data_IF_582399003125
#
_entry.id   IF_582399003125
#
_cell.length_a   1.000
_cell.length_b   1.000
_cell.length_c   1.000
_cell.angle_alpha   90.00
_cell.angle_beta   90.00
_cell.angle_gamma   90.00
#
_symmetry.space_group_name_H-M   'P 1'
#
loop_
_entity.id
_entity.type
_entity.pdbx_description
1 polymer ?
#
# COMPACT_ATOMS: atom_id res chain seq x y z
N UNK A 1 18.14 17.23 25.01
CA UNK A 1 17.02 18.38 26.44
C UNK A 1 15.75 17.44 25.62
N UNK A 2 15.32 17.01 26.56
CA UNK A 2 13.86 16.80 26.56
C UNK A 2 12.45 17.32 26.16
N UNK A 3 12.09 17.48 25.13
CA UNK A 3 11.16 18.83 24.52
C UNK A 3 10.32 18.81 25.85
N UNK A 4 10.13 20.18 26.55
CA UNK A 4 8.68 20.15 27.39
C UNK A 4 7.62 20.24 26.51
N UNK A 5 6.88 19.05 26.68
CA UNK A 5 4.91 19.10 26.37
C UNK A 5 4.41 19.89 26.90
N UNK A 6 3.81 21.41 26.10
CA UNK A 6 2.77 22.21 26.80
C UNK A 6 1.98 21.40 27.59
N UNK A 7 1.39 21.89 28.77
CA UNK A 7 0.54 21.25 29.23
C UNK A 7 -0.44 21.32 29.20
N UNK A 8 -1.00 20.17 28.68
CA UNK A 8 -2.67 20.09 28.22
C UNK A 8 -3.56 20.63 28.71
N UNK A 9 -4.28 21.45 28.19
CA UNK A 9 -5.81 22.04 27.93
C UNK A 9 -6.52 21.07 28.23
N UNK A 10 -7.83 20.60 28.81
CA UNK A 10 -8.43 19.87 29.13
C UNK A 10 -9.34 19.51 27.97
N UNK A 11 -9.28 18.11 27.82
CA UNK A 11 -9.70 17.52 26.02
C UNK A 11 -9.06 17.40 25.52
N UNK A 12 -7.79 17.39 25.12
CA UNK A 12 -7.15 17.00 24.32
C UNK A 12 -6.48 15.49 24.21
N UNK A 13 -6.51 14.71 23.14
CA UNK A 13 -6.02 13.19 23.17
C UNK A 13 -3.99 13.17 23.25
N UNK A 14 -3.71 12.43 23.49
CA UNK A 14 -2.00 12.41 23.75
C UNK A 14 -1.99 11.01 23.26
N UNK A 15 -1.11 11.01 22.04
CA UNK A 15 -0.69 9.70 22.18
C UNK A 15 0.91 9.33 21.38
N UNK A 16 2.07 8.59 21.39
CA UNK A 16 3.14 8.41 20.35
C UNK A 16 3.57 9.42 19.16
N UNK A 17 2.54 8.47 18.41
CA UNK A 17 2.37 8.67 17.09
C UNK A 17 0.88 9.14 16.55
N UNK A 18 0.41 9.92 15.70
CA UNK A 18 -0.62 9.92 14.77
C UNK A 18 -0.51 10.17 13.20
N UNK A 19 -1.38 9.29 12.61
CA UNK A 19 -1.62 8.79 11.49
C UNK A 19 -2.91 9.58 10.95
N UNK A 20 -2.72 10.04 9.88
CA UNK A 20 -3.44 10.74 8.77
C UNK A 20 -3.86 10.00 8.27
N UNK A 21 -5.24 9.27 7.88
CA UNK A 21 -5.61 8.63 6.89
C UNK A 21 -5.58 7.10 7.75
N UNK A 22 -6.53 6.57 6.98
CA UNK A 22 -6.67 4.89 7.29
C UNK A 22 -7.10 4.20 5.82
N UNK A 23 -6.04 4.63 5.02
CA UNK A 23 -5.98 3.80 3.80
C UNK A 23 -5.12 2.62 4.04
N UNK A 24 -4.61 1.48 3.17
CA UNK A 24 -3.99 0.69 3.18
C UNK A 24 -2.66 0.85 3.84
N UNK A 25 -1.78 2.14 3.75
CA UNK A 25 -0.69 2.67 3.79
C UNK A 25 -0.58 3.36 5.39
N UNK A 26 -1.67 4.02 5.69
CA UNK A 26 -1.59 4.10 7.09
C UNK A 26 -1.84 3.04 8.03
N UNK A 27 -2.84 2.61 7.97
CA UNK A 27 -3.29 1.17 8.55
C UNK A 27 -1.99 0.23 8.68
N UNK A 28 -1.60 -0.01 7.84
CA UNK A 28 -0.43 -0.98 7.48
C UNK A 28 0.71 -0.26 8.44
N UNK A 29 1.14 1.03 8.76
CA UNK A 29 1.91 2.07 9.42
C UNK A 29 1.73 1.71 10.70
N UNK A 30 0.26 1.89 10.93
CA UNK A 30 -0.49 2.45 12.33
C UNK A 30 -0.36 0.67 13.14
N UNK A 31 -0.52 -0.42 12.24
CA UNK A 31 -0.50 -2.02 13.03
C UNK A 31 1.12 -2.22 13.16
N UNK A 32 1.81 -1.95 12.57
CA UNK A 32 3.54 -1.70 12.73
C UNK A 32 4.08 -1.03 14.11
N UNK A 33 3.62 -0.10 13.72
CA UNK A 33 4.04 0.81 15.01
C UNK A 33 3.69 0.51 16.04
N UNK A 34 2.19 -0.13 16.69
CA UNK A 34 1.56 -0.72 17.59
C UNK A 34 1.84 -1.92 17.91
N UNK A 35 2.54 -3.19 17.00
CA UNK A 35 2.96 -3.97 17.64
C UNK A 35 4.98 -4.27 17.96
N UNK A 36 5.25 -2.94 17.85
CA UNK A 36 6.95 -2.06 18.50
C UNK A 36 6.33 -1.82 19.85
N UNK A 37 4.95 -1.82 20.21
CA UNK A 37 4.65 -1.30 21.61
C UNK A 37 4.20 0.25 21.27
N UNK A 38 4.27 1.18 20.19
CA UNK A 38 3.92 2.61 19.75
C UNK A 38 2.65 2.66 20.36
N UNK A 39 2.04 3.52 21.09
CA UNK A 39 0.79 3.92 20.98
C UNK A 39 0.21 4.88 19.85
N UNK A 40 -0.75 4.59 19.20
CA UNK A 40 -0.85 5.01 17.87
C UNK A 40 -2.21 5.63 17.76
N UNK A 41 -2.71 6.71 17.19
CA UNK A 41 -3.67 7.02 17.06
C UNK A 41 -4.19 7.29 15.47
N UNK A 42 -4.87 6.45 15.10
CA UNK A 42 -5.17 7.24 13.40
C UNK A 42 -6.64 7.79 13.03
N UNK A 43 -6.38 9.11 12.46
CA UNK A 43 -7.47 9.76 11.96
C UNK A 43 -7.86 9.92 10.50
N UNK A 44 -9.66 9.35 10.33
CA UNK A 44 -10.19 9.15 9.11
C UNK A 44 -10.81 9.43 9.12
N UNK A 45 -12.07 9.86 8.12
CA UNK A 45 -13.72 10.33 8.35
C UNK A 45 -14.68 8.71 8.15
N UNK A 46 -13.66 7.87 6.90
CA UNK A 46 -13.84 7.01 6.41
C UNK A 46 -13.11 5.73 6.10
N UNK A 47 -12.57 5.33 7.14
CA UNK A 47 -11.57 4.33 7.09
C UNK A 47 -11.82 3.03 6.12
N UNK A 48 -10.55 2.98 5.01
CA UNK A 48 -10.73 1.71 3.84
C UNK A 48 -11.31 2.09 2.94
N UNK A 49 -12.18 2.93 2.75
CA UNK A 49 -13.53 2.97 2.07
C UNK A 49 -12.84 4.05 0.53
N UNK A 50 -11.79 4.53 0.32
CA UNK A 50 -11.32 5.52 -0.42
C UNK A 50 -10.64 4.63 -1.61
N UNK A 51 -9.23 5.34 -1.78
CA UNK A 51 -8.43 4.56 -3.09
C UNK A 51 -8.28 3.83 -2.67
N UNK A 52 -7.68 2.95 -1.71
CA UNK A 52 -7.77 1.56 -1.24
C UNK A 52 -8.84 0.37 -1.92
N UNK A 53 -9.72 0.90 -1.32
CA UNK A 53 -11.20 0.04 -1.90
C UNK A 53 -11.28 0.19 -3.17
N UNK A 54 -10.88 1.03 -4.17
CA UNK A 54 -11.09 1.04 -5.76
C UNK A 54 -9.78 0.85 -6.39
N UNK A 55 -8.63 -0.07 -5.97
CA UNK A 55 -7.41 -0.08 -6.20
C UNK A 55 -7.32 -1.36 -7.03
N UNK A 56 -6.81 -1.55 -8.08
CA UNK A 56 -6.39 -3.38 -8.74
C UNK A 56 -5.95 -3.70 -7.85
N UNK A 57 -5.01 -3.84 -6.82
CA UNK A 57 -4.44 -4.63 -6.15
C UNK A 57 -3.31 -5.52 -6.71
N UNK A 58 -2.37 -4.70 -7.80
CA UNK A 58 -1.44 -5.25 -8.31
C UNK A 58 0.12 -5.07 -7.53
N UNK A 59 0.57 -6.22 -7.72
CA UNK A 59 1.75 -6.36 -6.71
C UNK A 59 2.96 -6.65 -7.99
N UNK A 60 3.23 -5.76 -8.87
CA UNK A 60 3.58 -6.66 -10.34
C UNK A 60 5.11 -5.59 -10.67
N UNK A 61 5.89 -5.85 -9.77
CA UNK A 61 7.01 -5.12 -9.95
C UNK A 61 8.31 -4.62 -11.49
N UNK A 62 8.09 -6.38 -11.32
CA UNK A 62 8.36 -6.88 -13.07
C UNK A 62 7.68 -5.81 -14.32
N UNK A 63 6.45 -6.10 -14.38
CA UNK A 63 5.44 -5.94 -15.18
C UNK A 63 5.45 -4.07 -15.35
N UNK A 64 5.46 -3.75 -14.52
CA UNK A 64 5.43 -2.43 -14.18
C UNK A 64 6.59 -1.77 -14.59
N UNK A 65 7.55 -2.27 -14.78
CA UNK A 65 9.05 -1.42 -14.74
C UNK A 65 8.90 -0.99 -15.75
N UNK A 66 10.12 0.47 -15.58
CA UNK A 66 9.58 1.55 -16.62
C UNK A 66 11.45 1.63 -16.51
N UNK A 67 11.83 1.96 -18.05
CA UNK A 67 13.10 2.23 -18.29
C UNK A 67 13.76 3.58 -17.35
N UNK A 68 15.26 3.20 -16.55
CA UNK A 68 15.62 4.58 -16.23
C UNK A 68 14.96 4.91 -14.52
N UNK A 69 14.10 3.39 -14.38
CA UNK A 69 13.61 3.51 -12.35
C UNK A 69 14.17 2.36 -11.50
N UNK A 70 15.59 2.02 -11.85
CA UNK A 70 15.97 0.93 -11.16
C UNK A 70 15.82 1.11 -9.50
N UNK A 71 15.56 2.82 -9.25
CA UNK A 71 15.73 2.87 -7.80
C UNK A 71 14.34 2.32 -7.39
N UNK A 72 13.27 2.96 -7.64
CA UNK A 72 11.79 2.37 -7.35
C UNK A 72 11.41 1.11 -7.85
N UNK A 73 12.11 0.03 -9.14
CA UNK A 73 12.34 -1.08 -9.39
C UNK A 73 13.00 -1.98 -7.96
N UNK A 74 13.90 -1.38 -7.44
CA UNK A 74 14.36 -2.21 -5.95
C UNK A 74 13.65 -1.86 -5.14
N UNK A 75 13.10 -0.93 -4.45
CA UNK A 75 12.34 -0.60 -3.78
C UNK A 75 10.62 -1.60 -4.18
N UNK A 76 10.27 -1.53 -5.25
CA UNK A 76 8.71 -2.46 -5.21
C UNK A 76 9.45 -3.93 -4.98
N UNK A 77 10.54 -4.65 -6.02
CA UNK A 77 10.93 -5.80 -5.54
C UNK A 77 11.39 -6.39 -3.65
N UNK A 78 11.38 -5.19 -2.98
CA UNK A 78 11.76 -5.88 -1.67
C UNK A 78 10.28 -5.48 -1.29
N UNK A 79 9.48 -4.56 -2.13
CA UNK A 79 7.95 -4.65 -1.31
C UNK A 79 7.85 -5.81 -1.51
N UNK A 80 7.64 -6.47 -2.74
CA UNK A 80 6.35 -8.00 -3.26
C UNK A 80 7.23 -8.90 -2.68
N UNK A 81 8.60 -9.14 -2.17
CA UNK A 81 8.95 -9.98 -1.90
C UNK A 81 8.66 -10.49 0.24
N UNK A 82 8.29 -9.07 0.96
CA UNK A 82 7.56 -8.96 1.68
C UNK A 82 6.31 -9.29 2.42
N UNK A 83 5.43 -9.06 1.02
CA UNK A 83 4.55 -9.40 1.59
C UNK A 83 3.59 -11.19 1.72
N UNK A 84 4.24 -11.78 1.36
CA UNK A 84 4.02 -13.20 1.64
C UNK A 84 3.82 -13.33 3.35
N UNK A 85 5.31 -12.70 4.02
CA UNK A 85 5.09 -12.48 5.34
C UNK A 85 4.18 -11.78 5.95
N UNK A 86 3.99 -10.72 5.63
CA UNK A 86 3.46 -9.75 6.00
C UNK A 86 1.99 -10.19 5.83
N UNK A 87 1.89 -10.64 4.94
CA UNK A 87 0.08 -11.39 4.73
C UNK A 87 0.07 -12.54 5.26
N UNK A 88 0.63 -12.98 6.01
CA UNK A 88 1.07 -14.84 7.15
C UNK A 88 0.40 -14.25 8.25
N UNK A 89 1.52 -13.13 9.00
CA UNK A 89 1.35 -12.46 10.33
C UNK A 89 -0.33 -11.54 10.07
N UNK A 90 -0.34 -10.76 9.34
CA UNK A 90 -1.68 -10.47 9.20
C UNK A 90 -2.94 -11.06 9.18
N UNK A 91 -3.05 -12.87 9.08
CA UNK A 91 -3.95 -13.90 8.66
C UNK A 91 -4.10 -14.32 9.90
N UNK A 92 -2.92 -14.93 10.63
CA UNK A 92 -2.54 -15.27 11.83
C UNK A 92 -3.34 -14.87 12.80
N UNK A 93 -3.07 -13.11 13.11
CA UNK A 93 -3.54 -12.09 14.31
C UNK A 93 -4.88 -12.14 13.96
N UNK A 94 -5.41 -12.05 12.54
CA UNK A 94 -6.70 -11.53 12.66
C UNK A 94 -7.87 -12.61 12.36
N UNK A 95 -7.29 -13.68 11.57
CA UNK A 95 -8.31 -15.03 11.64
C UNK A 95 -8.78 -14.28 10.00
N UNK A 96 -8.40 -13.21 8.94
CA UNK A 96 -9.35 -12.71 8.25
C UNK A 96 -8.16 -13.32 7.17
N UNK A 97 -8.33 -13.31 5.63
CA UNK A 97 -7.66 -13.37 4.94
C UNK A 97 -7.45 -12.03 4.42
N UNK A 98 -5.78 -12.26 4.19
CA UNK A 98 -4.98 -10.73 3.24
C UNK A 98 -5.71 -10.73 2.14
N UNK A 99 -6.14 -11.31 1.39
CA UNK A 99 -6.13 -11.60 0.02
C UNK A 99 -4.99 -11.70 -1.04
N UNK A 100 -3.67 -12.01 -0.76
CA UNK A 100 -2.40 -12.54 -1.44
C UNK A 100 -2.88 -13.83 -2.65
N UNK A 101 -2.60 -13.17 -3.53
CA UNK A 101 -2.96 -13.81 -4.87
C UNK A 101 -1.22 -14.34 -5.60
N UNK A 102 -0.43 -15.41 -5.25
CA UNK A 102 0.69 -15.45 -5.91
C UNK A 102 0.81 -15.99 -7.41
N UNK A 103 -0.37 -16.01 -8.50
CA UNK A 103 -1.05 -16.23 -9.65
C UNK A 103 -0.13 -15.70 -10.61
N UNK A 104 1.00 -14.34 -10.38
CA UNK A 104 1.62 -14.34 -12.05
C UNK A 104 1.45 -13.13 -12.33
N UNK A 105 1.61 -12.48 -13.34
CA UNK A 105 0.68 -11.79 -14.54
C UNK A 105 1.37 -12.30 -15.80
N UNK A 106 0.31 -11.53 -16.67
CA UNK A 106 0.29 -12.07 -17.96
C UNK A 106 -0.11 -11.00 -18.98
N UNK A 107 1.03 -10.11 -19.58
CA UNK A 107 1.02 -9.39 -20.57
C UNK A 107 0.93 -9.40 -22.06
N UNK A 108 -0.13 -9.48 -22.59
CA UNK A 108 -0.74 -9.85 -23.79
C UNK A 108 -0.12 -8.54 -25.24
N UNK A 109 0.19 -9.19 -26.10
CA UNK A 109 0.43 -8.41 -27.45
C UNK A 109 -0.90 -8.50 -28.06
N UNK A 110 -1.65 -7.62 -28.86
CA UNK A 110 -2.63 -7.51 -30.14
C UNK A 110 -2.44 -7.62 -31.64
N UNK A 111 -1.19 -7.35 -31.73
CA UNK A 111 -0.98 -6.99 -32.98
C UNK A 111 1.10 -7.46 -32.73
N UNK A 112 1.38 -7.16 -34.33
CA UNK A 112 3.12 -6.60 -33.96
C UNK A 112 3.60 -5.66 -33.74
N UNK A 113 3.09 -4.99 -33.24
CA UNK A 113 3.41 -3.79 -32.84
C UNK A 113 3.97 -3.65 -31.45
N UNK A 114 3.05 -4.22 -30.82
CA UNK A 114 2.59 -4.60 -29.33
C UNK A 114 3.52 -5.90 -28.80
N UNK A 115 3.77 -6.91 -30.10
CA UNK A 115 4.45 -7.69 -29.65
C UNK A 115 5.57 -7.36 -29.88
N UNK A 116 6.18 -6.47 -30.49
CA UNK A 116 7.67 -5.82 -30.75
C UNK A 116 8.25 -5.02 -29.41
N UNK A 117 6.68 -4.37 -28.65
CA UNK A 117 6.96 -3.52 -27.70
C UNK A 117 7.55 -4.49 -26.42
N UNK A 118 6.51 -5.21 -26.46
CA UNK A 118 6.57 -6.41 -25.20
C UNK A 118 8.03 -7.15 -25.33
N UNK A 119 8.29 -7.45 -26.27
CA UNK A 119 9.76 -7.76 -26.65
C UNK A 119 10.86 -7.31 -26.03
N UNK A 120 10.90 -5.75 -26.97
CA UNK A 120 12.24 -4.51 -25.93
C UNK A 120 11.79 -4.71 -24.48
N UNK A 121 10.58 -5.06 -23.94
CA UNK A 121 10.52 -4.52 -22.25
C UNK A 121 10.88 -5.91 -21.93
N UNK A 122 10.57 -7.36 -22.11
CA UNK A 122 11.13 -8.47 -22.17
C UNK A 122 12.74 -8.51 -21.78
N UNK A 123 13.16 -8.23 -22.93
CA UNK A 123 14.87 -8.06 -22.95
C UNK A 123 15.48 -6.96 -21.75
N UNK A 124 14.77 -5.95 -21.97
CA UNK A 124 15.05 -4.66 -20.70
C UNK A 124 15.01 -5.45 -19.47
N UNK A 125 13.98 -6.26 -18.95
CA UNK A 125 13.72 -6.92 -17.67
C UNK A 125 14.68 -7.91 -17.73
N UNK A 126 15.12 -8.97 -18.73
CA UNK A 126 16.34 -9.66 -18.58
C UNK A 126 17.65 -9.64 -18.40
N UNK A 127 18.34 -8.24 -18.91
CA UNK A 127 19.23 -7.27 -18.46
C UNK A 127 19.44 -7.01 -17.32
N UNK A 128 17.66 -6.41 -16.48
CA UNK A 128 18.01 -6.34 -14.95
C UNK A 128 17.92 -7.62 -14.31
N UNK A 129 18.14 -8.83 -14.50
CA UNK A 129 18.14 -10.19 -13.97
C UNK A 129 16.80 -10.76 -13.17
N UNK A 130 15.57 -10.22 -14.11
CA UNK A 130 13.97 -10.50 -13.74
C UNK A 130 14.10 -11.46 -14.68
N UNK A 131 12.98 -12.87 -13.81
CA UNK A 131 12.41 -13.70 -14.13
C UNK A 131 11.22 -13.01 -15.41
N UNK A 132 11.41 -13.73 -17.11
CA UNK A 132 10.27 -13.44 -17.77
C UNK A 132 10.39 -14.08 -18.78
N UNK A 133 8.99 -14.80 -19.19
CA UNK A 133 8.77 -16.09 -20.27
C UNK A 133 8.03 -15.05 -20.98
N UNK A 134 8.90 -15.22 -22.70
CA UNK A 134 7.90 -15.15 -23.86
C UNK A 134 6.94 -16.21 -24.44
N UNK A 135 5.77 -15.67 -24.56
CA UNK A 135 4.76 -17.04 -24.61
C UNK A 135 4.37 -16.27 -26.55
N UNK A 136 4.02 -17.68 -26.76
CA UNK A 136 3.10 -17.44 -27.94
C UNK A 136 1.40 -17.16 -28.48
N UNK A 137 0.95 -16.27 -28.91
CA UNK A 137 -0.31 -16.80 -29.07
C UNK A 137 -1.30 -17.72 -28.23
N UNK A 138 -0.69 -18.99 -28.95
CA UNK A 138 -1.32 -20.25 -28.49
C UNK A 138 -0.65 -20.40 -26.83
N UNK A 139 0.08 -20.01 -26.46
CA UNK A 139 0.36 -20.54 -25.21
C UNK A 139 0.03 -19.58 -23.93
N UNK A 140 -0.30 -18.19 -24.17
CA UNK A 140 -0.76 -17.12 -23.71
C UNK A 140 -2.23 -17.75 -23.80
N UNK A 141 -2.98 -18.12 -24.75
CA UNK A 141 -4.28 -18.57 -24.14
C UNK A 141 -4.31 -19.95 -23.63
N UNK A 142 -3.28 -20.45 -23.29
CA UNK A 142 -3.57 -22.15 -22.42
C UNK A 142 -3.24 -21.58 -21.42
N UNK A 143 -2.74 -19.98 -20.55
CA UNK A 143 -2.82 -19.87 -19.52
C UNK A 143 -3.91 -18.83 -18.90
N UNK A 144 -4.59 -18.06 -19.87
CA UNK A 144 -5.64 -17.64 -19.90
C UNK A 144 -6.65 -17.97 -20.70
N UNK A 145 -7.70 -18.73 -20.70
CA UNK A 145 -8.57 -19.11 -22.31
C UNK A 145 -9.33 -18.34 -22.58
N UNK A 146 -9.92 -17.32 -21.97
CA UNK A 146 -10.84 -16.22 -21.89
C UNK A 146 -10.18 -15.53 -22.89
N UNK A 147 -8.55 -15.33 -23.51
CA UNK A 147 -8.20 -14.41 -24.18
C UNK A 147 -8.90 -14.18 -25.48
N UNK A 148 -8.73 -13.28 -26.45
CA UNK A 148 -9.46 -13.38 -27.46
C UNK A 148 -8.31 -14.40 -28.62
N UNK A 149 -8.68 -15.07 -29.60
CA UNK A 149 -8.41 -15.94 -30.92
C UNK A 149 -6.78 -14.73 -31.01
N UNK A 150 -7.24 -13.55 -31.64
CA UNK A 150 -6.29 -12.72 -32.16
C UNK A 150 -4.62 -12.22 -31.24
N UNK A 151 -5.30 -12.53 -30.31
CA UNK A 151 -3.61 -12.36 -29.78
C UNK A 151 -2.20 -13.22 -30.03
N UNK A 152 -1.55 -12.21 -30.15
CA UNK A 152 -0.51 -12.72 -31.38
C UNK A 152 0.72 -13.39 -30.30
N UNK A 153 1.22 -12.54 -29.28
CA UNK A 153 1.94 -13.30 -28.05
C UNK A 153 1.55 -12.53 -26.77
N UNK A 154 2.62 -13.07 -25.85
CA UNK A 154 2.68 -12.29 -24.44
C UNK A 154 4.02 -12.60 -23.70
N UNK A 155 4.01 -12.01 -22.32
CA UNK A 155 5.08 -12.18 -21.33
C UNK A 155 4.80 -12.36 -20.18
N UNK A 156 4.80 -13.62 -19.94
CA UNK A 156 4.50 -14.36 -18.26
C UNK A 156 6.00 -13.54 -17.17
N UNK A 157 4.98 -13.23 -16.46
CA UNK A 157 6.02 -13.08 -15.46
C UNK A 157 5.79 -13.96 -13.63
N UNK A 158 6.09 -14.63 -13.18
CA UNK A 158 5.76 -15.52 -12.35
C UNK A 158 5.96 -15.00 -11.33
N UNK A 159 7.13 -13.52 -10.77
CA UNK A 159 7.14 -13.26 -9.72
C UNK A 159 6.03 -11.88 -9.14
N UNK A 160 5.56 -11.73 -10.43
CA UNK A 160 4.53 -10.79 -9.76
C UNK A 160 3.21 -11.25 -9.12
N UNK A 161 2.13 -10.95 -8.48
CA UNK A 161 1.07 -10.81 -7.64
C UNK A 161 0.39 -9.87 -7.58
N UNK A 162 -0.78 -10.12 -7.28
CA UNK A 162 -2.05 -9.52 -7.05
C UNK A 162 -2.43 -9.67 -5.36
N UNK A 163 -3.39 -8.98 -5.18
CA UNK A 163 -3.66 -8.56 -3.66
C UNK A 163 -5.31 -7.99 -4.01
N UNK A 164 -6.53 -8.90 -3.44
CA UNK A 164 -7.55 -8.20 -2.62
C UNK A 164 -7.32 -7.00 -1.88
N UNK A 165 -7.75 -5.96 -2.39
CA UNK A 165 -7.24 -5.06 -1.50
C UNK A 165 -8.40 -4.38 -0.72
N UNK A 166 -9.48 -5.13 -0.81
CA UNK A 166 -10.82 -4.96 0.21
C UNK A 166 -10.31 -5.45 1.33
N UNK A 167 -9.78 -7.03 1.38
CA UNK A 167 -9.82 -8.24 1.93
C UNK A 167 -8.61 -8.14 2.70
N UNK A 168 -7.55 -7.11 2.19
CA UNK A 168 -6.41 -6.56 3.08
C UNK A 168 -6.75 -5.70 4.22
N UNK A 169 -7.57 -4.59 3.30
CA UNK A 169 -7.99 -3.25 4.13
C UNK A 169 -8.64 -3.71 5.64
N UNK A 170 -9.93 -4.62 5.19
CA UNK A 170 -10.77 -5.67 5.98
C UNK A 170 -9.68 -6.29 7.31
N UNK A 171 -8.51 -7.14 6.75
CA UNK A 171 -7.88 -7.43 7.57
C UNK A 171 -6.67 -6.50 8.39
N UNK A 172 -6.78 -5.82 7.61
CA UNK A 172 -5.83 -4.90 8.48
C UNK A 172 -6.49 -3.60 9.64
N UNK A 173 -7.82 -3.13 9.19
CA UNK A 173 -8.78 -2.84 9.78
C UNK A 173 -8.91 -3.49 11.32
N UNK A 174 -8.92 -4.54 11.17
CA UNK A 174 -9.32 -6.06 12.55
C UNK A 174 -7.68 -5.43 13.09
N UNK A 175 -6.95 -5.47 12.61
CA UNK A 175 -5.29 -5.99 13.26
C UNK A 175 -5.06 -4.86 14.04
N UNK A 176 -4.91 -3.53 13.71
CA UNK A 176 -4.96 -2.28 14.42
C UNK A 176 -6.13 -2.21 15.52
N UNK A 177 -7.42 -2.75 15.20
CA UNK A 177 -8.64 -2.62 16.48
C UNK A 177 -7.72 -3.78 17.54
N UNK A 178 -7.22 -4.86 17.02
CA UNK A 178 -6.51 -5.96 17.98
C UNK A 178 -5.98 -5.40 18.32
N UNK A 179 -5.03 -4.47 17.90
CA UNK A 179 -3.60 -3.96 18.47
C UNK A 179 -3.88 -3.20 19.16
N UNK A 180 -4.93 -2.43 19.62
CA UNK A 180 -4.89 -1.32 20.71
C UNK A 180 -5.31 -0.47 20.27
N UNK A 181 -4.60 0.29 18.66
CA UNK A 181 -4.65 1.37 17.75
C UNK A 181 -6.04 2.36 18.21
N UNK A 182 -5.88 3.56 18.69
CA UNK A 182 -7.31 4.37 18.59
C UNK A 182 -7.45 5.01 17.18
N UNK A 183 -8.55 4.62 16.69
CA UNK A 183 -9.37 5.13 15.39
C UNK A 183 -10.35 6.05 15.37
N UNK A 184 -10.02 7.50 15.34
CA UNK A 184 -10.89 8.42 15.44
C UNK A 184 -11.02 9.10 14.02
N UNK A 185 -12.95 8.72 13.94
CA UNK A 185 -13.18 9.02 12.68
C UNK A 185 -14.00 10.44 12.67
N UNK A 186 -12.77 11.07 12.15
CA UNK A 186 -12.92 12.65 11.93
C UNK A 186 -11.71 13.36 10.74
N UNK A 187 -12.45 13.94 10.08
CA UNK A 187 -11.49 14.65 9.23
C UNK A 187 -10.23 15.32 10.20
N UNK A 188 -8.95 15.20 9.35
CA UNK A 188 -7.92 16.38 10.14
C UNK A 188 -8.25 17.72 9.50
N UNK A 189 -8.38 18.64 9.93
CA UNK A 189 -8.35 20.06 9.01
C UNK A 189 -7.03 20.46 8.70
N UNK A 190 -5.86 20.30 9.78
CA UNK A 190 -4.71 20.85 9.68
C UNK A 190 -3.55 20.25 10.54
N UNK A 191 -2.38 19.91 10.38
CA UNK A 191 -1.06 19.65 11.10
C UNK A 191 -1.32 20.91 12.31
N UNK A 192 -1.15 20.77 13.13
CA UNK A 192 -0.70 21.71 14.75
C UNK A 192 1.06 21.65 14.87
N UNK A 193 1.65 23.06 14.53
CA UNK A 193 2.69 23.38 14.83
C UNK A 193 3.31 24.49 15.46
N UNK A 194 4.43 23.91 16.16
CA UNK A 194 4.74 24.61 17.57
C UNK A 194 6.44 25.05 17.15
N UNK A 195 6.42 26.46 16.83
CA UNK A 195 7.90 26.46 16.29
C UNK A 195 8.04 25.95 14.72
N UNK A 196 8.85 25.36 14.73
CA UNK A 196 9.27 24.51 13.77
C UNK A 196 8.71 22.87 13.94
N UNK A 197 8.10 22.17 14.91
CA UNK A 197 8.19 21.04 15.03
C UNK A 197 6.25 20.94 15.00
N UNK A 198 5.90 19.69 14.11
CA UNK A 198 4.63 19.44 14.65
C UNK A 198 4.02 18.64 15.48
N UNK A 199 3.57 19.32 16.49
CA UNK A 199 2.81 18.29 17.73
C UNK A 199 1.68 18.32 18.01
N UNK A 200 0.95 17.39 16.90
CA UNK A 200 -0.39 17.21 17.00
C UNK A 200 -1.33 17.18 15.73
N UNK A 201 -2.22 17.26 15.38
CA UNK A 201 -3.37 17.35 14.79
C UNK A 201 -4.76 18.36 14.87
N UNK A 202 -5.06 18.67 14.15
CA UNK A 202 -6.84 19.15 14.87
C UNK A 202 -7.83 18.87 13.77
N UNK A 203 -8.55 18.49 14.16
CA UNK A 203 -9.97 17.88 13.63
C UNK A 203 -10.72 19.02 12.93
N UNK A 204 -11.85 18.22 12.09
CA UNK A 204 -12.61 19.65 12.33
C UNK A 204 -13.98 19.81 13.28
N UNK A 205 -13.93 18.76 13.69
CA UNK A 205 -14.81 19.16 14.96
C UNK A 205 -13.90 20.19 16.36
N UNK A 206 -12.83 20.55 15.91
CA UNK A 206 -12.30 21.61 16.36
C UNK A 206 -11.35 21.09 17.45
N UNK A 207 -11.50 19.60 17.76
CA UNK A 207 -10.64 18.92 18.61
C UNK A 207 -8.90 18.71 18.37
N UNK A 208 -8.20 18.52 19.43
CA UNK A 208 -6.60 18.30 19.26
C UNK A 208 -7.05 16.79 19.68
N UNK A 209 -5.52 16.72 18.78
CA UNK A 209 -4.85 14.68 19.26
C UNK A 209 -3.47 15.48 19.14
N UNK A 210 -2.78 15.91 20.36
CA UNK A 210 -1.21 15.81 20.75
C UNK A 210 -0.30 14.56 20.16
N UNK A 211 0.39 14.63 19.72
CA UNK A 211 1.64 13.31 19.50
C UNK A 211 2.78 13.99 19.20
N UNK A 212 3.76 13.22 19.46
CA UNK A 212 5.05 13.46 19.15
C UNK A 212 5.51 13.47 17.93
N UNK A 213 4.83 12.64 17.17
CA UNK A 213 5.11 12.46 15.48
C UNK A 213 4.05 12.48 14.47
N UNK A 214 4.17 13.17 13.57
CA UNK A 214 2.82 12.79 12.45
C UNK A 214 3.18 12.73 11.50
N UNK A 215 2.51 11.27 11.05
CA UNK A 215 2.61 10.92 9.79
C UNK A 215 1.41 11.04 8.72
N UNK A 216 1.72 11.75 7.78
CA UNK A 216 0.64 11.97 6.42
C UNK A 216 0.53 10.86 5.43
N UNK A 217 -0.59 9.56 5.66
CA UNK A 217 -0.75 8.88 4.71
C UNK A 217 -2.01 9.04 3.96
N UNK A 218 -2.26 10.14 3.46
CA UNK A 218 -3.38 10.71 2.69
C UNK A 218 -4.30 11.00 1.74
N UNK A 219 -3.19 10.07 0.98
CA UNK A 219 -2.82 9.49 -0.44
C UNK A 219 -3.20 10.78 -1.40
N UNK A 220 -4.21 10.86 -2.25
CA UNK A 220 -4.86 11.77 -3.84
C UNK A 220 -4.58 13.08 -2.74
N UNK A 221 -4.97 12.79 -1.17
CA UNK A 221 -5.28 14.18 -0.38
C UNK A 221 -4.53 14.85 0.21
N UNK A 222 -2.96 14.38 -0.23
CA UNK A 222 -1.97 15.44 0.33
C UNK A 222 -1.72 16.59 0.60
N UNK A 223 -2.02 17.41 -0.81
CA UNK A 223 -2.06 18.85 -1.05
C UNK A 223 -3.30 19.27 0.25
N UNK A 224 -3.80 18.58 0.59
CA UNK A 224 -5.13 20.04 1.50
C UNK A 224 -4.57 19.76 2.84
N UNK A 225 -3.53 19.04 3.24
CA UNK A 225 -3.27 18.74 4.89
C UNK A 225 -2.27 20.73 5.17
#
# INVERSE_FOLDING_TARGET
MPVLMPRLRRGGHTTDVVVIGAGLIGLATAWRLAADGVQVTVCDPTPGSQTSNVAAGMLAPVTEVEYGEDELLALNLASVDAWPAFAAELEELTGLSAGLHRTGTLSVAYDVDDAAALRRLADYQRRLGLEVEELSGRDARRREPLLATGVSGGVWVPGDHSVDNRQAVAALLRAVDLSGVQLIRERVSRVVISGTTAVGVQLENGDIVYAAHVIAATGPWSSQL
#
